data_IF_202417097316
#
_entry.id   IF_202417097316
#
_cell.length_a   1.000
_cell.length_b   1.000
_cell.length_c   1.000
_cell.angle_alpha   90.00
_cell.angle_beta   90.00
_cell.angle_gamma   90.00
#
_symmetry.space_group_name_H-M   'P 1'
#
loop_
_entity.id
_entity.type
_entity.pdbx_description
1 polymer ?
#
# COMPACT_ATOMS: atom_id res chain seq x y z
N UNK A 1 5.60 5.36 20.04
CA UNK A 1 4.54 4.48 20.61
C UNK A 1 5.13 2.73 20.00
N UNK A 2 5.42 2.14 21.38
CA UNK A 2 5.36 0.91 21.11
C UNK A 2 4.20 0.44 21.50
N UNK A 3 3.73 -0.55 21.11
CA UNK A 3 2.16 -1.49 21.69
C UNK A 3 2.41 -2.95 21.51
N UNK A 4 2.07 -3.54 22.36
CA UNK A 4 2.73 -5.04 22.71
C UNK A 4 1.70 -5.60 22.24
N UNK A 5 1.82 -6.57 21.03
CA UNK A 5 0.66 -7.39 20.91
C UNK A 5 1.31 -9.16 20.70
N UNK A 6 0.64 -9.83 21.16
CA UNK A 6 0.31 -11.44 21.02
C UNK A 6 -0.20 -11.93 20.05
N UNK A 7 0.36 -12.93 19.13
CA UNK A 7 -0.15 -12.90 18.03
C UNK A 7 0.45 -14.76 17.59
N UNK A 8 -0.46 -15.28 17.13
CA UNK A 8 -0.39 -16.61 16.73
C UNK A 8 -0.46 -16.75 15.31
N UNK A 9 0.67 -17.50 14.93
CA UNK A 9 1.27 -17.66 13.75
C UNK A 9 0.96 -18.79 12.87
N UNK A 10 1.11 -19.37 11.77
CA UNK A 10 1.13 -20.48 11.34
C UNK A 10 2.72 -20.59 11.67
N UNK A 11 3.19 -22.03 11.84
CA UNK A 11 4.50 -22.84 11.82
C UNK A 11 5.01 -22.28 10.66
N UNK A 12 5.12 -22.55 9.83
CA UNK A 12 5.63 -21.92 8.26
C UNK A 12 5.87 -20.35 7.90
N UNK A 13 5.41 -19.92 8.83
CA UNK A 13 5.66 -18.43 8.95
C UNK A 13 6.56 -17.83 10.21
N UNK A 14 6.33 -18.49 11.35
CA UNK A 14 7.67 -18.72 12.06
C UNK A 14 8.76 -19.11 11.78
N UNK A 15 9.11 -20.31 10.69
CA UNK A 15 10.41 -21.14 10.23
C UNK A 15 10.88 -20.00 9.63
N UNK A 16 9.91 -19.10 8.61
CA UNK A 16 10.61 -17.92 7.56
C UNK A 16 11.00 -17.57 7.96
N UNK A 17 10.51 -16.33 9.10
CA UNK A 17 10.86 -15.38 9.75
C UNK A 17 12.20 -16.38 10.55
N UNK A 18 12.51 -16.64 11.05
CA UNK A 18 13.57 -17.43 11.63
C UNK A 18 14.91 -17.89 10.86
N UNK A 19 14.43 -17.99 9.68
CA UNK A 19 15.30 -18.29 8.48
C UNK A 19 16.21 -16.47 8.15
N UNK A 20 15.04 -15.79 8.08
CA UNK A 20 15.40 -14.67 7.48
C UNK A 20 16.49 -13.79 9.26
N UNK A 21 15.87 -14.19 10.10
CA UNK A 21 16.36 -13.53 11.28
C UNK A 21 18.00 -14.00 11.39
N UNK A 22 18.19 -15.42 10.83
CA UNK A 22 19.35 -15.90 10.86
C UNK A 22 20.84 -15.55 10.24
N UNK A 23 19.81 -15.15 8.69
CA UNK A 23 20.76 -14.71 7.92
C UNK A 23 20.93 -13.05 7.86
N UNK A 24 20.30 -12.73 9.00
CA UNK A 24 20.36 -11.00 8.89
C UNK A 24 21.13 -10.65 10.65
N UNK A 25 21.57 -11.84 11.17
CA UNK A 25 21.54 -12.02 12.52
C UNK A 25 20.84 -11.20 13.66
N UNK A 26 19.72 -11.14 13.92
CA UNK A 26 18.82 -9.89 14.03
C UNK A 26 17.59 -11.60 14.66
N UNK A 27 17.15 -10.75 16.33
CA UNK A 27 15.89 -11.24 16.63
C UNK A 27 15.02 -11.33 15.99
N UNK A 28 14.00 -12.27 15.64
CA UNK A 28 13.16 -12.95 14.89
C UNK A 28 11.51 -11.92 15.22
N UNK A 29 11.44 -11.46 16.56
CA UNK A 29 10.58 -10.42 16.94
C UNK A 29 10.83 -9.00 16.41
N UNK A 30 12.02 -8.98 15.99
CA UNK A 30 12.19 -7.69 15.36
C UNK A 30 12.16 -7.79 13.83
N UNK A 31 12.63 -8.97 13.33
CA UNK A 31 12.45 -9.00 11.81
C UNK A 31 11.03 -9.34 11.74
N UNK A 32 10.11 -9.94 12.40
CA UNK A 32 8.20 -9.62 12.45
C UNK A 32 7.99 -8.26 12.45
N UNK A 33 8.20 -7.41 13.42
CA UNK A 33 8.05 -6.60 13.70
C UNK A 33 8.59 -5.52 11.93
N UNK A 34 9.48 -5.41 11.56
CA UNK A 34 10.12 -4.75 10.49
C UNK A 34 9.21 -5.03 9.29
N UNK A 35 8.65 -6.34 9.43
CA UNK A 35 8.18 -7.15 7.94
C UNK A 35 6.64 -6.25 8.06
N UNK A 36 6.27 -6.86 9.67
CA UNK A 36 4.93 -6.16 9.85
C UNK A 36 4.79 -4.52 8.80
N UNK A 37 5.64 -4.38 9.45
CA UNK A 37 6.02 -2.11 9.35
C UNK A 37 5.70 -2.24 7.95
N UNK A 38 7.00 -2.86 7.48
CA UNK A 38 6.78 -2.58 5.87
C UNK A 38 5.89 -3.26 5.32
N UNK A 39 4.98 -4.24 5.32
CA UNK A 39 3.95 -4.69 4.87
C UNK A 39 2.61 -3.63 5.26
N UNK A 40 2.39 -3.29 5.88
CA UNK A 40 1.69 -2.24 6.63
C UNK A 40 2.29 -0.99 6.02
N UNK A 41 3.00 -0.58 5.60
CA UNK A 41 3.28 0.79 5.40
C UNK A 41 2.78 1.28 4.14
N UNK A 42 2.20 0.34 2.97
CA UNK A 42 1.18 0.95 1.93
C UNK A 42 -0.18 1.29 2.56
N UNK A 43 -0.28 0.50 3.78
CA UNK A 43 -1.62 1.01 4.23
C UNK A 43 -2.09 2.10 5.14
N UNK A 44 -0.99 2.62 5.84
CA UNK A 44 -0.30 3.07 6.64
C UNK A 44 -0.58 4.65 6.58
N UNK A 45 -0.69 4.99 5.34
CA UNK A 45 -0.76 6.27 4.83
C UNK A 45 -2.87 6.82 4.91
N UNK A 46 -3.34 5.73 5.29
CA UNK A 46 -4.79 5.84 5.28
C UNK A 46 -5.28 5.83 6.45
N UNK A 47 -4.48 5.29 7.81
CA UNK A 47 -5.41 4.91 8.57
C UNK A 47 -5.99 5.70 10.00
N UNK A 48 -5.02 7.34 9.74
CA UNK A 48 -5.40 8.14 10.68
C UNK A 48 -6.14 8.98 10.53
N UNK A 49 -6.79 9.00 9.38
CA UNK A 49 -7.59 10.24 8.98
C UNK A 49 -9.15 9.91 8.45
N UNK A 50 -9.44 8.79 7.92
CA UNK A 50 -10.59 8.40 7.76
C UNK A 50 -11.51 8.67 8.79
N UNK A 51 -11.85 9.76 8.37
CA UNK A 51 -13.65 10.32 9.56
C UNK A 51 -14.52 9.39 9.15
N UNK A 52 -15.43 8.49 10.00
CA UNK A 52 -16.44 7.67 9.24
C UNK A 52 -17.08 8.71 8.51
N UNK A 53 -17.62 7.77 7.24
CA UNK A 53 -18.59 9.33 6.48
C UNK A 53 -19.59 10.04 6.64
N UNK A 54 -20.24 8.77 7.95
CA UNK A 54 -21.29 9.77 8.62
C UNK A 54 -21.18 10.98 9.40
N UNK A 55 -19.75 10.94 9.79
CA UNK A 55 -19.09 12.13 10.67
C UNK A 55 -18.18 13.18 9.76
N UNK A 56 -17.76 13.17 8.27
CA UNK A 56 -17.77 14.32 7.08
C UNK A 56 -18.91 15.48 7.09
N UNK A 57 -18.57 16.43 7.23
CA UNK A 57 -19.37 17.82 6.62
C UNK A 57 -19.81 17.38 5.13
N UNK A 58 -20.61 18.34 4.39
CA UNK A 58 -21.06 18.39 3.05
C UNK A 58 -19.84 19.02 2.47
N UNK A 59 -19.30 19.60 3.01
CA UNK A 59 -17.85 20.50 2.35
C UNK A 59 -16.74 19.61 1.96
N UNK A 60 -16.44 18.85 3.30
CA UNK A 60 -15.75 17.68 3.15
C UNK A 60 -16.11 16.55 2.13
N UNK A 61 -17.26 16.18 2.02
CA UNK A 61 -17.94 15.54 0.91
C UNK A 61 -17.54 15.58 -0.73
N UNK A 62 -18.09 16.63 -0.47
CA UNK A 62 -17.66 18.13 -2.09
C UNK A 62 -16.04 17.83 -2.38
N UNK A 63 -15.25 18.02 -1.30
CA UNK A 63 -13.63 18.11 -1.90
C UNK A 63 -13.22 16.60 -1.77
N UNK A 64 -13.36 15.43 -1.22
CA UNK A 64 -13.03 14.11 -1.78
C UNK A 64 -13.94 13.95 -3.23
N UNK A 65 -15.12 14.31 -3.38
CA UNK A 65 -15.97 13.77 -4.60
C UNK A 65 -15.03 14.65 -5.73
N UNK A 66 -14.71 15.50 -5.29
CA UNK A 66 -13.52 16.52 -6.23
C UNK A 66 -12.03 16.07 -6.66
N UNK A 67 -11.97 14.86 -5.52
CA UNK A 67 -10.50 14.55 -5.67
C UNK A 67 -10.19 14.18 -6.95
N UNK A 68 -9.58 14.24 -8.12
CA UNK A 68 -9.30 13.52 -9.22
C UNK A 68 -7.61 13.34 -9.35
N UNK A 69 -7.21 12.38 -10.04
CA UNK A 69 -6.16 11.95 -10.43
C UNK A 69 -5.35 13.28 -11.28
N UNK A 70 -4.40 13.59 -11.44
CA UNK A 70 -3.83 14.56 -11.62
C UNK A 70 -3.46 14.39 -13.38
N UNK A 71 -4.21 15.73 -14.07
CA UNK A 71 -4.20 14.96 -15.98
C UNK A 71 -3.18 14.46 -16.69
N UNK A 72 -2.02 14.84 -16.02
CA UNK A 72 -0.27 14.21 -16.62
C UNK A 72 -0.28 12.77 -15.97
N UNK A 73 -0.74 12.14 -15.10
CA UNK A 73 -1.05 10.92 -14.43
C UNK A 73 -1.92 10.34 -15.19
N UNK A 74 -3.23 10.85 -15.30
CA UNK A 74 -4.12 9.80 -16.05
C UNK A 74 -3.76 9.63 -17.33
N UNK A 75 -3.12 10.28 -18.04
CA UNK A 75 -2.87 9.88 -19.64
C UNK A 75 -1.62 9.42 -19.48
N UNK A 76 -0.66 9.00 -18.35
CA UNK A 76 0.46 8.72 -17.70
C UNK A 76 -0.20 6.62 -17.82
N UNK A 77 -0.85 6.73 -17.03
CA UNK A 77 -2.15 5.91 -16.52
C UNK A 77 -2.51 4.98 -17.89
N UNK A 78 -3.29 5.88 -18.51
CA UNK A 78 -4.19 4.60 -19.91
C UNK A 78 -2.71 4.55 -20.84
N UNK A 79 -1.90 5.22 -21.45
CA UNK A 79 -0.94 4.64 -22.27
C UNK A 79 -0.37 3.25 -21.37
N UNK A 80 0.17 3.11 -19.92
CA UNK A 80 0.49 2.14 -19.63
C UNK A 80 -0.15 0.89 -19.51
N UNK A 81 -1.72 1.27 -19.76
CA UNK A 81 -3.04 0.34 -19.33
C UNK A 81 -2.86 0.31 -20.96
N UNK A 82 -2.79 0.68 -21.51
CA UNK A 82 -2.87 0.72 -23.38
C UNK A 82 -1.46 -0.80 -23.78
N UNK A 83 -0.43 0.06 -23.17
CA UNK A 83 0.91 -0.91 -23.21
C UNK A 83 0.65 -2.21 -22.46
N UNK A 84 0.50 -2.26 -21.87
CA UNK A 84 0.14 -3.71 -20.95
C UNK A 84 -1.59 -4.69 -21.80
N UNK A 85 -2.32 -3.89 -22.34
CA UNK A 85 -3.26 -4.65 -23.18
C UNK A 85 -2.33 -5.02 -24.34
N UNK A 86 -1.52 -4.62 -24.88
CA UNK A 86 -0.61 -4.89 -26.11
C UNK A 86 0.60 -5.47 -25.74
N UNK A 87 0.75 -6.29 -24.23
CA UNK A 87 1.68 -6.94 -23.60
C UNK A 87 2.98 -6.33 -24.09
N UNK A 88 3.27 -5.22 -24.33
CA UNK A 88 4.57 -4.64 -24.19
C UNK A 88 5.43 -4.29 -23.66
N UNK A 89 4.27 -4.44 -22.29
CA UNK A 89 4.84 -3.42 -21.00
C UNK A 89 5.88 -3.74 -20.34
N UNK A 90 6.92 -2.87 -20.11
CA UNK A 90 8.15 -3.48 -19.40
C UNK A 90 8.28 -3.23 -18.08
N UNK A 91 8.99 -4.54 -17.13
CA UNK A 91 9.00 -4.50 -15.61
C UNK A 91 9.58 -2.48 -15.10
N UNK A 92 9.89 -2.06 -15.64
CA UNK A 92 9.93 -0.71 -15.15
C UNK A 92 8.48 0.03 -15.30
N UNK A 93 8.06 -0.01 -16.57
CA UNK A 93 6.75 0.11 -16.88
C UNK A 93 5.48 -0.11 -15.76
N UNK A 94 5.77 -1.15 -15.57
CA UNK A 94 5.13 -2.65 -14.62
C UNK A 94 5.02 -1.81 -12.89
N UNK A 95 5.73 -1.27 -12.57
CA UNK A 95 6.25 -0.81 -11.39
C UNK A 95 5.49 0.62 -11.38
N UNK A 96 5.71 1.30 -12.52
CA UNK A 96 5.34 2.65 -12.29
C UNK A 96 3.94 2.91 -12.56
N UNK A 97 3.15 1.77 -13.49
CA UNK A 97 1.55 1.29 -13.01
C UNK A 97 0.95 1.10 -12.26
N UNK A 98 1.49 0.30 -11.21
CA UNK A 98 1.03 0.22 -10.06
C UNK A 98 1.22 0.84 -8.97
N UNK A 99 1.93 2.10 -9.09
CA UNK A 99 2.27 3.37 -8.42
C UNK A 99 1.47 3.95 -8.83
N UNK A 100 1.11 4.27 -9.98
CA UNK A 100 -0.25 4.92 -10.58
C UNK A 100 -1.53 4.32 -10.29
N UNK A 101 -1.83 3.33 -10.29
CA UNK A 101 -3.02 2.61 -10.00
C UNK A 101 -3.37 2.39 -7.93
N UNK A 102 -2.50 2.91 -7.44
CA UNK A 102 -2.44 3.10 -6.11
C UNK A 102 -2.60 4.51 -5.81
N UNK A 103 -2.24 5.39 -6.73
CA UNK A 103 -3.01 7.06 -6.53
C UNK A 103 -4.24 6.74 -7.26
N UNK A 104 -4.50 6.26 -8.21
CA UNK A 104 -6.05 6.15 -8.60
C UNK A 104 -7.25 5.72 -7.44
N UNK A 105 -6.78 4.58 -6.92
CA UNK A 105 -7.64 3.83 -5.79
C UNK A 105 -7.61 4.90 -4.64
N UNK A 106 -6.74 5.75 -4.29
CA UNK A 106 -6.85 7.01 -3.31
C UNK A 106 -7.47 7.55 -3.14
N UNK A 107 -7.48 8.16 -5.25
CA UNK A 107 -8.93 9.75 -5.52
C UNK A 107 -10.34 8.81 -5.20
N UNK A 108 -10.39 7.45 -5.68
CA UNK A 108 -11.98 6.97 -5.76
C UNK A 108 -12.48 6.61 -4.02
N UNK A 109 -11.58 6.64 -3.29
CA UNK A 109 -12.34 6.39 -1.95
C UNK A 109 -12.54 7.85 -0.92
#
# INVERSE_FOLDING_TARGET
MSTQVTLTLPDEVYRRAERLAQLSSRDVADVLADTIELSLSPLGLQSEAIKPVLALSDDEVMALAQLQMEPDQDQSLSRLLDSQQAGTLTQTQRSELLALMQVYEEGLL
#
